data_IF_965314730771
#
_entry.id   IF_965314730771
#
_cell.length_a   1.000
_cell.length_b   1.000
_cell.length_c   1.000
_cell.angle_alpha   90.00
_cell.angle_beta   90.00
_cell.angle_gamma   90.00
#
_symmetry.space_group_name_H-M   'P 1'
#
loop_
_entity.id
_entity.type
_entity.pdbx_description
1 polymer ?
#
# COMPACT_ATOMS: atom_id res chain seq x y z
N UNK A 1 31.29 -23.77 -6.12
CA UNK A 1 31.51 -22.83 -7.21
C UNK A 1 30.27 -23.38 -8.28
N UNK A 2 29.04 -24.50 -8.18
CA UNK A 2 28.52 -24.68 -8.87
C UNK A 2 26.84 -24.17 -8.51
N UNK A 3 26.29 -23.23 -7.79
CA UNK A 3 25.15 -22.89 -6.85
C UNK A 3 24.84 -22.03 -7.53
N UNK A 4 25.75 -20.79 -8.10
CA UNK A 4 25.13 -19.66 -8.86
C UNK A 4 24.19 -20.07 -9.91
N UNK A 5 24.47 -20.85 -10.89
CA UNK A 5 23.88 -20.65 -12.19
C UNK A 5 22.24 -21.50 -11.90
N UNK A 6 21.66 -21.60 -10.82
CA UNK A 6 20.36 -22.42 -10.93
C UNK A 6 19.98 -21.05 -9.97
N UNK A 7 19.87 -19.78 -9.55
CA UNK A 7 19.63 -19.08 -8.59
C UNK A 7 18.88 -18.35 -9.16
N UNK A 8 19.26 -17.52 -10.34
CA UNK A 8 18.00 -16.92 -11.08
C UNK A 8 16.75 -17.59 -11.31
N UNK A 9 16.76 -19.16 -11.86
CA UNK A 9 15.28 -19.72 -12.16
C UNK A 9 14.75 -20.23 -10.58
N UNK A 10 15.67 -20.32 -10.00
CA UNK A 10 15.23 -20.53 -8.21
C UNK A 10 14.04 -19.21 -7.77
N UNK A 11 15.01 -18.17 -8.18
CA UNK A 11 15.01 -16.57 -7.54
C UNK A 11 13.03 -16.25 -8.19
N UNK A 12 13.21 -16.54 -9.49
CA UNK A 12 12.44 -16.64 -10.31
C UNK A 12 10.65 -17.01 -10.09
N UNK A 13 10.64 -18.93 -9.88
CA UNK A 13 10.04 -19.55 -9.22
C UNK A 13 9.39 -19.12 -7.98
N UNK A 14 10.50 -18.40 -6.60
CA UNK A 14 10.67 -18.09 -5.45
C UNK A 14 9.86 -17.29 -5.47
N UNK A 15 9.97 -15.78 -6.15
CA UNK A 15 9.11 -14.63 -6.58
C UNK A 15 7.78 -14.50 -6.85
N UNK A 16 7.42 -15.86 -8.00
CA UNK A 16 5.99 -16.10 -7.87
C UNK A 16 5.34 -16.88 -6.98
N UNK A 17 6.11 -17.15 -6.00
CA UNK A 17 5.45 -17.21 -4.69
C UNK A 17 4.89 -16.36 -3.54
N UNK A 18 5.35 -15.10 -4.00
CA UNK A 18 5.19 -13.89 -3.38
C UNK A 18 3.68 -13.67 -3.19
N UNK A 19 3.18 -13.73 -4.19
CA UNK A 19 1.79 -13.47 -4.98
C UNK A 19 0.48 -14.76 -4.23
N UNK A 20 1.64 -15.46 -3.53
CA UNK A 20 0.82 -16.71 -2.86
C UNK A 20 1.74 -16.35 -0.84
N UNK A 21 2.11 -15.19 -0.71
CA UNK A 21 2.60 -14.99 0.61
C UNK A 21 3.94 -15.07 0.58
N UNK A 22 4.62 -15.01 1.49
CA UNK A 22 5.96 -15.36 2.03
C UNK A 22 5.86 -17.70 2.47
N UNK A 23 5.92 -18.09 1.78
CA UNK A 23 6.05 -19.78 1.53
C UNK A 23 6.12 -20.31 2.89
N UNK A 24 5.50 -21.07 3.15
CA UNK A 24 5.12 -21.61 4.94
C UNK A 24 4.54 -21.21 5.37
N UNK A 25 3.21 -19.95 5.26
CA UNK A 25 2.65 -18.62 5.90
C UNK A 25 1.27 -19.94 5.56
N UNK A 26 1.13 -20.82 6.99
CA UNK A 26 -0.08 -21.63 6.69
C UNK A 26 -1.30 -19.85 6.65
N UNK A 27 -2.19 -20.00 6.29
CA UNK A 27 -3.33 -18.70 6.87
C UNK A 27 -3.72 -18.75 8.18
N UNK A 28 -3.57 -19.88 9.00
CA UNK A 28 -3.37 -19.79 10.47
C UNK A 28 -2.79 -18.59 11.23
N UNK A 29 -1.36 -18.49 10.54
CA UNK A 29 -0.54 -17.85 11.25
C UNK A 29 -0.33 -16.41 10.76
N UNK A 30 -0.67 -16.04 9.94
CA UNK A 30 -0.90 -14.27 9.84
C UNK A 30 -1.94 -13.72 11.12
N UNK A 31 -1.40 -12.74 11.96
CA UNK A 31 -1.99 -12.04 12.69
C UNK A 31 -2.24 -10.70 12.48
N UNK A 32 -3.26 -9.77 12.93
CA UNK A 32 -4.00 -8.97 12.55
C UNK A 32 -3.80 -8.45 13.99
N UNK A 33 -2.92 -6.84 13.89
CA UNK A 33 -2.84 -6.15 15.02
C UNK A 33 -2.29 -6.12 16.58
N UNK A 34 -1.78 -7.45 16.53
CA UNK A 34 -1.10 -8.00 18.12
C UNK A 34 -0.20 -8.70 18.27
N UNK A 35 0.53 -9.77 17.48
CA UNK A 35 1.68 -10.44 17.82
C UNK A 35 2.81 -10.10 17.22
N UNK A 36 2.89 -9.00 16.98
CA UNK A 36 4.44 -8.73 16.47
C UNK A 36 5.59 -9.10 16.85
N UNK A 37 6.66 -9.70 16.72
CA UNK A 37 8.06 -9.24 17.42
C UNK A 37 8.58 -8.32 18.20
N UNK A 38 8.07 -6.88 17.49
CA UNK A 38 8.40 -5.47 17.66
C UNK A 38 7.04 -5.05 18.37
N UNK A 39 6.16 -5.78 18.91
CA UNK A 39 5.12 -4.70 19.76
C UNK A 39 5.66 -4.77 21.43
N UNK A 40 5.73 -3.60 21.57
CA UNK A 40 6.33 -2.54 22.54
C UNK A 40 7.76 -2.45 22.36
N UNK A 41 8.46 -2.80 21.35
CA UNK A 41 9.79 -2.79 20.95
C UNK A 41 10.14 -2.10 19.69
N UNK A 42 11.41 -1.58 19.79
CA UNK A 42 12.04 -0.62 18.76
C UNK A 42 12.37 -1.48 17.58
N UNK A 43 12.32 -0.88 16.65
CA UNK A 43 12.88 -1.55 15.19
C UNK A 43 14.21 -2.00 15.15
N UNK A 44 15.29 -1.67 16.30
CA UNK A 44 16.59 -1.83 15.89
C UNK A 44 16.96 -3.25 15.78
N UNK A 45 16.61 -4.26 16.29
CA UNK A 45 16.53 -5.64 16.35
C UNK A 45 16.09 -5.95 14.88
N UNK A 46 15.04 -5.01 13.93
CA UNK A 46 14.96 -5.94 12.93
C UNK A 46 15.58 -6.61 12.22
N UNK A 47 16.48 -7.34 11.18
CA UNK A 47 17.34 -7.42 10.39
C UNK A 47 17.04 -6.84 8.93
N UNK A 48 16.11 -5.87 8.87
CA UNK A 48 15.75 -5.03 7.83
C UNK A 48 14.75 -4.07 7.98
N UNK A 49 14.86 -3.06 7.39
CA UNK A 49 13.80 -1.95 7.09
C UNK A 49 13.47 -1.48 6.37
N UNK A 50 12.52 -0.96 6.20
CA UNK A 50 11.76 0.64 4.97
C UNK A 50 11.15 1.29 6.16
N UNK A 51 11.15 2.29 5.29
CA UNK A 51 10.52 3.79 5.40
C UNK A 51 9.92 4.63 4.42
N UNK A 52 8.76 4.79 4.45
CA UNK A 52 8.19 5.69 3.99
C UNK A 52 7.50 6.90 4.20
N UNK A 53 7.79 8.14 4.01
CA UNK A 53 7.52 9.64 4.69
C UNK A 53 6.71 10.19 3.73
N UNK A 54 5.16 10.74 3.96
CA UNK A 54 5.17 12.02 3.18
C UNK A 54 4.47 13.02 3.78
N UNK A 55 4.08 14.42 3.48
CA UNK A 55 3.27 15.03 3.87
C UNK A 55 1.65 15.50 3.14
N UNK A 56 1.14 14.96 2.90
CA UNK A 56 -0.27 15.19 2.44
C UNK A 56 -0.72 16.30 3.12
N UNK A 57 -0.73 17.43 2.36
CA UNK A 57 -0.76 18.71 2.57
C UNK A 57 -2.37 18.71 2.93
N UNK A 58 -2.83 18.64 4.23
CA UNK A 58 -4.37 18.46 4.19
C UNK A 58 -4.60 19.54 5.40
N UNK A 59 -5.48 20.73 4.68
CA UNK A 59 -5.92 21.81 5.72
C UNK A 59 -4.37 22.45 5.95
N UNK A 60 -4.16 23.43 7.03
CA UNK A 60 -2.96 23.65 7.47
C UNK A 60 -1.90 23.35 8.33
N UNK A 61 -1.86 21.98 8.49
CA UNK A 61 -1.01 21.18 9.12
C UNK A 61 0.13 20.75 7.97
N UNK A 62 1.49 20.52 7.65
CA UNK A 62 2.13 19.50 7.19
C UNK A 62 3.09 18.56 7.99
N UNK A 63 2.29 17.62 8.65
CA UNK A 63 2.17 16.29 9.14
C UNK A 63 2.54 15.45 8.43
N UNK A 64 3.98 14.98 8.31
CA UNK A 64 4.73 13.37 8.10
C UNK A 64 4.11 12.45 8.42
N UNK A 65 3.14 11.76 7.75
CA UNK A 65 3.08 10.41 8.12
C UNK A 65 4.03 9.61 7.73
N UNK A 66 3.71 8.17 7.70
CA UNK A 66 4.92 7.26 7.35
C UNK A 66 4.35 5.92 7.25
N UNK A 67 4.94 5.02 6.34
CA UNK A 67 4.24 3.26 5.87
C UNK A 67 5.84 2.88 6.58
N UNK A 68 5.82 1.65 7.18
CA UNK A 68 7.27 1.38 8.07
C UNK A 68 7.14 -0.09 7.36
N UNK A 69 8.02 -0.94 7.04
CA UNK A 69 8.70 -2.46 7.00
C UNK A 69 9.30 -2.87 7.44
N UNK A 70 9.02 -3.96 8.31
CA UNK A 70 10.07 -5.05 9.08
C UNK A 70 10.41 -6.12 8.52
N UNK A 71 11.83 -6.78 8.55
CA UNK A 71 11.71 -8.28 8.72
C UNK A 71 12.31 -8.23 9.64
N UNK A 72 11.96 -9.77 10.13
CA UNK A 72 13.23 -9.95 11.54
C UNK A 72 12.97 -11.81 10.93
N UNK A 73 14.20 -12.28 11.19
CA UNK A 73 14.31 -13.13 11.60
C UNK A 73 15.26 -13.72 13.06
N UNK A 74 15.28 -14.64 13.47
CA UNK A 74 16.19 -15.03 14.55
C UNK A 74 17.48 -15.89 14.15
N UNK A 75 18.71 -15.25 14.51
CA UNK A 75 19.84 -15.68 13.83
C UNK A 75 20.42 -17.61 14.92
N UNK A 76 19.58 -17.56 15.52
CA UNK A 76 19.79 -19.29 16.30
C UNK A 76 19.11 -20.20 15.07
N UNK A 77 18.37 -19.88 14.29
CA UNK A 77 17.86 -20.69 13.47
C UNK A 77 16.41 -21.23 13.81
N UNK A 78 15.92 -21.16 15.01
CA UNK A 78 14.77 -21.57 15.81
C UNK A 78 13.92 -20.22 15.70
N UNK A 79 12.82 -20.74 15.34
CA UNK A 79 11.02 -19.52 15.60
C UNK A 79 11.12 -19.67 13.80
N UNK A 80 10.79 -18.12 13.73
CA UNK A 80 9.98 -17.88 12.57
C UNK A 80 10.95 -16.52 12.03
N UNK A 81 10.63 -16.53 10.52
CA UNK A 81 10.90 -15.30 10.07
C UNK A 81 9.14 -14.63 9.70
N UNK A 82 9.70 -13.20 10.44
CA UNK A 82 8.46 -12.13 10.12
C UNK A 82 8.45 -11.37 9.18
N UNK A 83 7.65 -10.64 8.82
CA UNK A 83 7.64 -9.74 7.54
C UNK A 83 6.37 -8.79 8.24
N UNK A 84 6.35 -7.24 8.68
CA UNK A 84 5.54 -6.90 9.24
C UNK A 84 5.34 -5.24 8.21
N UNK A 85 3.74 -5.06 8.67
CA UNK A 85 3.60 -2.95 7.79
C UNK A 85 2.94 -2.71 9.18
N UNK A 86 3.68 -1.47 9.21
CA UNK A 86 3.61 -0.45 9.95
C UNK A 86 3.09 0.58 10.03
N UNK A 87 2.34 1.48 10.22
CA UNK A 87 1.64 3.05 9.93
C UNK A 87 1.70 4.15 11.31
N UNK A 88 2.56 5.42 11.03
CA UNK A 88 2.41 6.36 12.17
C UNK A 88 1.22 7.05 11.50
N UNK A 89 0.29 7.53 11.67
CA UNK A 89 -0.39 8.74 11.54
C UNK A 89 0.30 9.99 11.96
N UNK A 90 1.32 10.34 12.39
CA UNK A 90 2.41 11.13 13.17
C UNK A 90 1.78 11.39 14.43
N UNK A 91 1.99 12.85 14.59
CA UNK A 91 0.40 13.15 15.77
C UNK A 91 -0.98 13.88 15.50
N UNK A 92 -1.38 13.60 14.20
CA UNK A 92 -2.86 13.98 13.92
C UNK A 92 -3.41 12.72 13.77
N UNK A 93 -4.53 13.19 13.93
CA UNK A 93 -5.97 12.17 13.85
C UNK A 93 -7.11 12.76 12.87
N UNK A 94 -6.87 12.42 11.78
CA UNK A 94 -7.70 12.88 10.43
C UNK A 94 -8.83 12.60 10.55
N UNK A 95 -9.60 11.76 10.98
CA UNK A 95 -11.17 11.15 10.97
C UNK A 95 -11.58 11.68 12.42
N UNK A 96 -11.20 12.19 13.34
CA UNK A 96 -12.07 12.87 14.74
C UNK A 96 -11.26 14.08 15.15
N UNK A 97 -10.36 14.71 14.60
CA UNK A 97 -9.92 16.08 14.31
C UNK A 97 -10.66 17.19 13.33
N UNK A 98 -11.58 17.74 14.39
CA UNK A 98 -12.47 18.70 13.41
C UNK A 98 -11.74 19.59 12.56
N UNK A 99 -10.75 20.05 12.97
CA UNK A 99 -10.02 20.92 12.18
C UNK A 99 -8.98 20.39 11.11
N UNK A 100 -9.02 19.14 11.03
CA UNK A 100 -8.24 18.28 10.09
C UNK A 100 -9.44 17.40 8.73
N UNK A 101 -10.02 16.91 9.48
CA UNK A 101 -11.49 16.99 8.84
C UNK A 101 -11.73 15.90 7.64
N UNK A 102 -10.85 14.65 7.42
CA UNK A 102 -10.11 14.24 6.80
C UNK A 102 -10.27 12.72 6.91
N UNK A 103 -11.42 11.76 6.27
CA UNK A 103 -10.98 10.46 6.22
C UNK A 103 -9.88 9.72 5.53
N UNK A 104 -9.41 8.68 6.05
CA UNK A 104 -8.14 8.09 5.48
C UNK A 104 -8.44 6.97 5.43
N UNK A 105 -7.96 6.23 3.94
CA UNK A 105 -8.32 5.08 3.37
C UNK A 105 -6.65 4.53 2.89
N UNK A 106 -6.72 3.09 3.37
CA UNK A 106 -5.68 2.24 2.96
C UNK A 106 -6.17 1.57 1.96
N UNK A 107 -5.55 1.38 0.39
CA UNK A 107 -5.98 0.60 -0.74
C UNK A 107 -4.85 -0.34 -0.42
N UNK A 108 -4.72 -1.65 -1.21
CA UNK A 108 -3.83 -2.84 -1.33
C UNK A 108 -3.50 -2.82 -3.19
N UNK A 109 -2.63 -2.78 -3.44
CA UNK A 109 -2.67 -3.40 -5.00
C UNK A 109 -1.94 -4.55 -5.15
N UNK A 110 -2.71 -5.85 -5.59
CA UNK A 110 -1.51 -7.34 -4.79
C UNK A 110 -1.27 -7.42 -6.59
N UNK A 111 -0.91 -8.67 -6.80
CA UNK A 111 -0.88 -9.14 -8.60
C UNK A 111 0.10 -8.07 -9.00
N UNK A 112 1.33 -7.86 -8.27
CA UNK A 112 2.17 -7.93 -9.55
C UNK A 112 2.70 -8.60 -10.86
N UNK A 113 3.85 -8.54 -11.54
CA UNK A 113 4.37 -9.17 -12.60
C UNK A 113 5.49 -9.70 -11.49
N UNK A 114 6.29 -10.80 -12.27
CA UNK A 114 7.61 -10.88 -11.44
C UNK A 114 8.84 -9.82 -12.08
N UNK A 115 8.79 -9.47 -13.15
CA UNK A 115 9.38 -8.51 -13.81
C UNK A 115 9.17 -7.04 -13.16
N UNK A 116 8.02 -6.77 -12.80
CA UNK A 116 7.57 -5.70 -12.12
C UNK A 116 8.31 -5.42 -10.32
N UNK A 117 8.45 -6.70 -9.74
CA UNK A 117 8.88 -6.99 -8.41
C UNK A 117 10.50 -7.06 -8.53
N UNK A 118 10.79 -7.18 -9.81
CA UNK A 118 12.51 -7.06 -10.28
C UNK A 118 12.66 -5.77 -10.65
N UNK A 119 11.84 -4.96 -10.77
CA UNK A 119 11.85 -3.32 -11.21
C UNK A 119 12.23 -2.87 -9.81
N UNK A 120 11.45 -3.18 -9.33
CA UNK A 120 10.82 -2.21 -7.67
C UNK A 120 12.28 -2.36 -6.93
N UNK A 121 13.17 -3.34 -7.22
CA UNK A 121 14.51 -3.74 -6.84
C UNK A 121 15.56 -2.18 -6.65
N UNK A 122 15.10 -1.13 -6.85
CA UNK A 122 15.71 0.21 -7.60
C UNK A 122 14.80 1.22 -7.09
N UNK A 123 13.76 1.04 -6.72
CA UNK A 123 12.50 1.73 -5.88
C UNK A 123 13.21 2.42 -4.69
N UNK A 124 12.94 3.73 -4.43
CA UNK A 124 13.20 4.78 -3.04
C UNK A 124 11.91 4.79 -2.22
N UNK A 125 10.99 3.91 -2.47
CA UNK A 125 9.10 3.91 -2.37
C UNK A 125 7.92 4.62 -2.90
N UNK A 126 8.39 5.37 -3.88
CA UNK A 126 7.53 6.42 -4.88
C UNK A 126 7.13 5.81 -5.82
N UNK A 127 7.23 4.28 -5.45
CA UNK A 127 6.75 3.39 -6.86
C UNK A 127 6.93 4.08 -8.32
N UNK A 128 7.71 5.02 -8.68
CA UNK A 128 8.13 5.57 -9.75
C UNK A 128 8.95 4.25 -10.35
N UNK A 129 9.90 3.21 -9.76
CA UNK A 129 10.99 2.78 -10.16
C UNK A 129 10.11 0.99 -11.15
N UNK A 130 9.22 0.99 -10.19
CA UNK A 130 8.46 -0.21 -10.45
C UNK A 130 7.16 -0.49 -10.63
N UNK A 131 6.59 0.40 -11.26
CA UNK A 131 4.93 1.08 -11.78
C UNK A 131 5.04 2.21 -13.19
N UNK A 132 6.71 2.92 -12.80
CA UNK A 132 6.74 3.95 -13.66
C UNK A 132 5.43 5.15 -13.54
N UNK A 133 5.45 6.56 -13.67
CA UNK A 133 5.28 7.34 -13.90
C UNK A 133 3.69 7.45 -14.24
N UNK A 134 3.34 6.60 -15.55
CA UNK A 134 2.39 6.76 -15.75
C UNK A 134 1.28 5.90 -15.07
N UNK A 135 1.37 4.86 -15.18
CA UNK A 135 0.56 4.27 -13.89
C UNK A 135 0.28 4.63 -12.81
N UNK A 136 1.19 5.35 -12.05
CA UNK A 136 1.01 6.28 -10.26
C UNK A 136 0.23 7.51 -10.44
N UNK A 137 0.56 8.21 -11.98
CA UNK A 137 -0.40 9.14 -11.97
C UNK A 137 -1.28 8.91 -12.42
N UNK A 138 -1.97 7.56 -13.14
CA UNK A 138 -3.44 7.22 -13.16
C UNK A 138 -3.89 6.64 -12.25
N UNK A 139 -3.74 5.89 -11.40
CA UNK A 139 -4.08 5.54 -10.23
C UNK A 139 -4.51 7.01 -9.01
N UNK A 140 -3.22 7.34 -8.77
CA UNK A 140 -3.95 8.63 -8.00
C UNK A 140 -4.68 9.30 -8.31
N UNK A 141 -4.99 9.85 -10.14
CA UNK A 141 -5.41 10.98 -10.40
C UNK A 141 -7.13 10.07 -10.64
N UNK A 142 -7.21 8.46 -10.85
CA UNK A 142 -8.39 7.95 -10.55
C UNK A 142 -8.59 8.02 -8.96
N UNK A 143 -8.22 7.67 -8.16
CA UNK A 143 -8.51 7.52 -6.66
C UNK A 143 -8.84 8.83 -6.18
N UNK A 144 -8.19 9.86 -6.52
CA UNK A 144 -8.97 11.42 -6.20
C UNK A 144 -9.93 11.56 -7.12
N UNK A 145 -10.34 11.07 -8.15
CA UNK A 145 -12.22 11.35 -8.73
C UNK A 145 -12.96 10.64 -8.35
N UNK A 146 -12.70 9.05 -7.83
CA UNK A 146 -13.70 8.71 -6.80
C UNK A 146 -14.20 9.07 -5.75
N UNK A 147 -12.56 9.24 -4.88
CA UNK A 147 -12.42 9.68 -3.94
C UNK A 147 -13.80 11.23 -3.89
N UNK A 148 -13.50 11.84 -4.51
CA UNK A 148 -14.42 13.15 -4.51
C UNK A 148 -15.73 12.72 -4.85
N UNK A 149 -16.48 11.94 -5.65
CA UNK A 149 -17.81 11.41 -6.17
C UNK A 149 -18.15 10.66 -4.60
N UNK A 150 -17.68 9.90 -3.91
CA UNK A 150 -17.95 9.54 -2.69
C UNK A 150 -18.61 10.19 -1.46
N UNK A 151 -18.00 11.79 -1.64
CA UNK A 151 -17.73 12.84 -0.18
C UNK A 151 -18.87 13.79 -1.44
N UNK A 152 -18.83 13.36 -2.77
CA UNK A 152 -19.85 14.51 -3.48
C UNK A 152 -20.93 15.67 -3.14
N UNK A 153 -22.24 14.58 -2.70
CA UNK A 153 -23.42 15.04 -2.38
C UNK A 153 -23.05 15.52 -0.61
N UNK A 154 -22.90 16.23 0.15
CA UNK A 154 -23.08 16.54 1.48
C UNK A 154 -24.33 15.89 1.73
N UNK A 155 -24.88 14.93 2.77
CA UNK A 155 -25.60 14.88 3.43
C UNK A 155 -26.27 15.94 4.41
N UNK A 156 -27.31 16.41 4.40
CA UNK A 156 -27.79 17.12 5.62
C UNK A 156 -27.80 16.36 6.77
N UNK A 157 -26.78 16.84 8.02
CA UNK A 157 -26.91 16.20 9.20
C UNK A 157 -27.78 15.71 10.14
N UNK A 158 -28.03 14.88 11.04
CA UNK A 158 -26.62 14.51 11.90
C UNK A 158 -25.85 13.37 10.86
N UNK A 159 -25.91 12.99 9.59
CA UNK A 159 -25.41 11.87 9.12
C UNK A 159 -24.40 12.34 8.05
N UNK A 160 -23.52 12.35 8.49
CA UNK A 160 -22.24 12.25 7.06
C UNK A 160 -22.57 11.34 6.54
N UNK A 161 -22.12 11.39 5.00
CA UNK A 161 -21.90 9.95 4.28
C UNK A 161 -20.49 9.44 4.42
N UNK A 162 -19.98 10.15 5.71
CA UNK A 162 -18.75 9.58 6.17
C UNK A 162 -18.84 9.52 7.75
N UNK A 163 -19.77 9.40 8.26
CA UNK A 163 -19.55 8.62 9.80
C UNK A 163 -18.83 7.41 9.87
N UNK A 164 -18.27 7.29 11.20
CA UNK A 164 -18.03 6.20 11.78
C UNK A 164 -18.35 4.61 11.47
N UNK A 165 -19.94 4.65 11.22
CA UNK A 165 -20.65 3.23 10.77
C UNK A 165 -20.30 3.12 8.84
N UNK A 166 -19.96 4.17 8.35
CA UNK A 166 -19.78 4.24 7.01
C UNK A 166 -18.58 4.48 6.52
N UNK A 167 -17.62 4.98 7.63
CA UNK A 167 -16.22 4.56 6.62
C UNK A 167 -15.50 3.27 6.03
N UNK A 168 -16.01 2.08 6.59
CA UNK A 168 -15.33 0.87 6.02
C UNK A 168 -15.96 0.52 4.85
N UNK A 169 -17.47 0.98 4.43
CA UNK A 169 -18.17 1.30 3.51
C UNK A 169 -17.72 2.09 2.68
N UNK A 170 -17.55 3.08 2.55
CA UNK A 170 -16.64 4.03 1.62
C UNK A 170 -14.98 3.39 1.27
N UNK A 171 -14.74 3.07 2.46
CA UNK A 171 -13.42 1.95 1.52
C UNK A 171 -13.35 1.15 0.48
N UNK A 172 -14.59 0.02 0.42
CA UNK A 172 -14.59 -1.18 -0.05
C UNK A 172 -15.19 -0.01 -1.11
N UNK A 173 -16.27 0.99 -1.12
CA UNK A 173 -16.74 1.55 -2.33
C UNK A 173 -15.65 1.84 -3.14
N UNK A 174 -14.84 3.08 -2.80
CA UNK A 174 -13.39 3.29 -3.81
C UNK A 174 -12.83 2.08 -4.10
N UNK A 175 -12.74 1.05 -3.14
CA UNK A 175 -11.75 -0.12 -3.90
C UNK A 175 -12.30 -0.80 -5.58
N UNK A 176 -13.84 -1.02 -4.94
CA UNK A 176 -14.45 -1.75 -6.20
C UNK A 176 -14.83 -0.88 -7.20
N UNK A 177 -14.55 0.27 -7.22
CA UNK A 177 -14.48 1.34 -8.37
C UNK A 177 -13.16 1.75 -8.81
N UNK A 178 -12.27 1.32 -8.20
CA UNK A 178 -11.09 1.14 -8.63
C UNK A 178 -10.46 0.23 -9.49
N UNK A 179 -11.18 -1.22 -9.07
CA UNK A 179 -10.99 -2.76 -9.57
C UNK A 179 -11.65 -2.35 -10.59
N UNK A 180 -12.72 -1.64 -11.19
CA UNK A 180 -13.50 -2.09 -12.42
C UNK A 180 -13.36 -1.15 -13.45
N UNK A 181 -12.51 0.20 -12.76
CA UNK A 181 -11.62 0.97 -13.53
C UNK A 181 -10.34 0.69 -13.88
N UNK A 182 -9.70 -0.64 -13.24
CA UNK A 182 -8.18 -0.12 -13.43
C UNK A 182 -7.63 0.26 -14.56
N UNK A 183 -6.29 1.27 -14.56
CA UNK A 183 -5.88 2.12 -15.63
C UNK A 183 -5.40 1.14 -16.27
N UNK A 184 -5.37 1.21 -17.96
CA UNK A 184 -4.66 1.28 -18.85
C UNK A 184 -3.49 0.74 -18.86
N UNK A 185 -2.58 1.66 -18.54
CA UNK A 185 -1.36 1.91 -18.26
C UNK A 185 -0.60 1.10 -17.25
N UNK A 186 -1.70 0.69 -15.99
CA UNK A 186 -0.79 -0.10 -15.17
C UNK A 186 -0.95 -1.52 -15.41
N UNK A 187 -1.74 -2.20 -16.35
CA UNK A 187 -1.91 -3.53 -16.80
C UNK A 187 -0.71 -4.43 -16.93
N UNK A 188 0.11 -3.51 -17.77
CA UNK A 188 1.71 -4.37 -17.81
C UNK A 188 2.31 -4.44 -16.41
N UNK A 189 1.92 -3.96 -15.21
CA UNK A 189 2.35 -4.18 -14.01
C UNK A 189 1.95 -5.31 -13.27
N UNK A 190 1.10 -5.25 -13.77
CA UNK A 190 -0.15 -6.81 -13.09
C UNK A 190 0.08 -7.80 -13.50
N UNK A 191 -0.33 -8.58 -12.95
CA UNK A 191 -0.63 -10.62 -13.36
C UNK A 191 -2.04 -10.86 -14.68
N UNK A 192 -1.53 -9.52 -15.96
CA UNK A 192 -2.92 -10.11 -16.64
C UNK A 192 -3.74 -11.23 -16.95
N UNK A 193 -3.39 -12.66 -16.43
CA UNK A 193 -3.98 -13.41 -16.14
C UNK A 193 -5.45 -13.62 -16.07
N UNK A 194 -5.72 -12.96 -14.60
CA UNK A 194 -6.80 -12.36 -13.76
C UNK A 194 -7.18 -10.63 -13.83
N UNK A 195 -8.16 -10.42 -13.11
CA UNK A 195 -8.24 -8.81 -13.71
C UNK A 195 -7.51 -8.76 -12.17
N UNK A 196 -6.74 -7.56 -12.75
CA UNK A 196 -6.38 -6.58 -11.70
C UNK A 196 -7.31 -6.24 -10.74
N UNK A 197 -6.94 -6.23 -9.34
CA UNK A 197 -7.72 -6.16 -7.80
C UNK A 197 -6.96 -4.76 -7.58
N UNK A 198 -7.83 -3.97 -6.69
CA UNK A 198 -7.63 -3.07 -5.46
C UNK A 198 -8.66 -3.38 -4.40
N UNK A 199 -7.86 -3.63 -3.18
CA UNK A 199 -8.39 -4.58 -2.42
C UNK A 199 -8.84 -3.16 -1.35
N UNK A 200 -9.49 -2.90 -0.75
CA UNK A 200 -9.76 -2.07 0.55
C UNK A 200 -9.21 -2.97 1.99
N UNK A 201 -8.48 -2.46 3.01
CA UNK A 201 -7.90 -3.04 4.42
C UNK A 201 -7.00 -4.07 3.67
N UNK A 202 -6.47 -4.86 4.60
CA UNK A 202 -5.36 -5.69 4.74
C UNK A 202 -4.70 -6.13 4.04
N UNK A 203 -3.47 -6.25 3.87
CA UNK A 203 -2.75 -7.30 2.53
C UNK A 203 -2.81 -8.60 2.60
N UNK A 204 -3.46 -9.43 2.26
CA UNK A 204 -3.44 -10.77 2.45
C UNK A 204 -2.40 -11.28 1.20
N UNK A 205 -0.86 -11.32 1.77
CA UNK A 205 -0.36 -12.19 0.99
C UNK A 205 -0.29 -13.36 1.00
N UNK A 206 -1.08 -14.04 0.45
CA UNK A 206 -1.05 -15.90 0.52
C UNK A 206 -1.87 -16.07 1.45
N UNK A 207 -3.22 -15.73 1.78
CA UNK A 207 -4.13 -16.16 1.85
C UNK A 207 -4.84 -16.54 0.80
N UNK A 208 -5.77 -17.38 0.25
CA UNK A 208 -7.43 -17.14 -0.26
C UNK A 208 -7.72 -16.14 0.40
N UNK A 209 -8.14 -14.65 -0.35
CA UNK A 209 -9.25 -13.88 -0.06
C UNK A 209 -10.16 -14.50 0.62
N UNK A 210 -10.14 -14.15 2.02
CA UNK A 210 -11.33 -14.51 2.84
C UNK A 210 -12.66 -13.80 2.68
N UNK A 211 -13.11 -14.02 1.15
CA UNK A 211 -14.34 -14.21 1.43
C UNK A 211 -14.80 -15.14 1.84
N UNK A 212 -15.18 -15.55 3.63
CA UNK A 212 -16.00 -15.59 4.21
C UNK A 212 -17.64 -16.36 3.40
N UNK A 213 -17.63 -16.53 2.50
CA UNK A 213 -19.11 -17.43 1.98
C UNK A 213 -19.46 -18.78 3.26
N UNK A 214 -19.01 -18.06 4.27
CA UNK A 214 -19.80 -18.27 5.83
C UNK A 214 -21.56 -18.17 5.44
N UNK A 215 -22.10 -18.83 4.56
CA UNK A 215 -23.18 -19.27 4.56
C UNK A 215 -23.74 -19.59 6.22
N UNK A 216 -24.07 -18.97 6.66
CA UNK A 216 -25.17 -19.12 8.02
C UNK A 216 -26.28 -17.58 8.16
N UNK A 217 -27.38 -18.45 7.96
CA UNK A 217 -28.42 -17.47 7.78
C UNK A 217 -28.48 -16.19 7.24
N UNK A 218 -27.90 -15.70 6.34
CA UNK A 218 -28.50 -14.32 5.37
C UNK A 218 -28.74 -13.05 5.88
N UNK A 219 -27.32 -13.05 6.87
CA UNK A 219 -27.02 -11.20 6.56
C UNK A 219 -25.16 -11.70 6.61
N UNK A 220 -24.89 -11.28 5.52
CA UNK A 220 -23.55 -11.26 5.07
C UNK A 220 -22.97 -9.95 5.83
N UNK A 221 -22.27 -10.63 7.13
CA UNK A 221 -21.24 -9.33 7.86
C UNK A 221 -20.59 -9.38 7.00
N UNK A 222 -20.45 -8.46 5.98
CA UNK A 222 -19.09 -7.82 4.78
C UNK A 222 -18.41 -7.34 6.26
N UNK A 223 -16.90 -7.88 6.23
CA UNK A 223 -15.53 -8.05 7.04
C UNK A 223 -15.43 -6.89 6.25
N UNK A 224 -16.33 -5.34 7.31
CA UNK A 224 -16.53 -4.11 6.59
C UNK A 224 -14.34 -3.44 7.26
N UNK A 225 -13.54 -3.19 5.97
CA UNK A 225 -12.27 -3.01 6.18
C UNK A 225 -12.35 -1.27 6.82
N UNK A 226 -11.98 -1.67 8.04
CA UNK A 226 -11.98 -0.30 9.02
C UNK A 226 -11.24 0.84 8.01
N UNK A 227 -11.48 2.34 7.74
CA UNK A 227 -10.40 3.67 7.77
C UNK A 227 -9.24 3.18 8.58
N UNK A 228 -8.05 4.15 7.52
CA UNK A 228 -6.80 3.74 8.12
C UNK A 228 -6.47 4.93 10.00
N UNK A 229 -7.64 5.87 10.27
CA UNK A 229 -7.56 7.03 10.97
C UNK A 229 -8.97 6.42 11.78
N UNK A 230 -9.24 7.12 12.92
CA UNK A 230 -10.56 7.22 13.75
C UNK A 230 -11.00 6.38 14.91
N UNK A 231 -12.02 6.34 15.39
CA UNK A 231 -12.23 5.69 16.67
C UNK A 231 -12.04 4.08 16.34
N UNK A 232 -12.62 3.67 15.10
CA UNK A 232 -12.88 2.42 14.47
C UNK A 232 -11.83 1.86 13.96
N UNK A 233 -10.59 2.52 13.62
CA UNK A 233 -9.45 2.55 12.40
C UNK A 233 -8.86 1.09 12.38
N UNK A 234 -8.02 1.15 11.69
CA UNK A 234 -6.83 0.49 11.50
C UNK A 234 -5.88 0.46 13.16
N UNK A 235 -5.33 1.80 13.29
CA UNK A 235 -5.01 2.56 13.79
C UNK A 235 -5.28 2.58 15.66
N UNK A 236 -6.75 2.72 15.52
CA UNK A 236 -7.18 2.42 16.80
C UNK A 236 -7.31 0.81 17.08
N UNK A 237 -7.24 0.47 16.37
CA UNK A 237 -7.71 -0.73 16.64
C UNK A 237 -6.53 -1.60 16.83
N UNK A 238 -5.65 -1.26 16.71
CA UNK A 238 -4.29 -2.01 16.92
C UNK A 238 -3.76 -1.77 17.96
N UNK A 239 -3.60 -3.38 18.72
CA UNK A 239 -3.32 -3.59 20.30
C UNK A 239 -1.76 -3.30 20.51
N UNK A 240 -1.20 -3.70 19.19
CA UNK A 240 0.57 -3.53 19.00
C UNK A 240 0.68 -2.48 18.49
N UNK A 241 1.85 -1.76 19.57
CA UNK A 241 2.32 -0.82 18.91
C UNK A 241 3.48 -0.67 19.22
N UNK A 242 4.57 0.15 17.96
CA UNK A 242 6.00 -0.12 18.93
C UNK A 242 6.54 1.47 19.45
N UNK A 243 7.81 1.09 20.08
CA UNK A 243 8.04 2.08 21.34
C UNK A 243 8.73 3.58 20.60
N UNK A 244 8.20 3.31 19.07
CA UNK A 244 8.43 4.36 18.71
C UNK A 244 7.01 5.09 17.59
N UNK A 245 5.73 4.41 18.45
CA UNK A 245 4.90 5.69 18.23
C UNK A 245 4.03 4.91 16.69
N UNK A 246 4.56 3.66 16.19
CA UNK A 246 4.07 3.04 15.17
C UNK A 246 2.89 2.23 15.47
N UNK A 247 1.76 1.81 14.74
CA UNK A 247 0.59 0.98 14.87
C UNK A 247 0.47 -0.13 13.86
N UNK A 248 0.72 -1.53 15.00
CA UNK A 248 0.77 -2.74 13.44
C UNK A 248 -0.37 -2.77 12.95
N UNK A 249 0.02 -2.77 11.40
CA UNK A 249 -1.68 -3.14 10.37
C UNK A 249 -1.16 -4.60 9.81
N UNK A 250 -0.54 -5.04 9.83
CA UNK A 250 -0.39 -6.71 9.20
C UNK A 250 1.08 -7.13 9.67
N UNK A 251 1.04 -8.34 10.14
CA UNK A 251 1.90 -9.16 10.06
C UNK A 251 1.65 -10.34 9.41
N UNK A 252 2.94 -11.12 8.79
CA UNK A 252 2.99 -12.43 8.34
C UNK A 252 4.43 -13.37 8.97
N UNK A 253 4.07 -14.46 9.17
CA UNK A 253 5.11 -15.61 9.73
C UNK A 253 5.62 -16.42 8.79
N UNK A 254 6.49 -17.16 8.70
CA UNK A 254 6.91 -18.35 7.92
C UNK A 254 8.06 -19.04 8.99
N UNK A 255 8.46 -20.47 8.08
CA UNK A 255 9.25 -20.76 8.52
C UNK A 255 10.65 -20.19 8.55
N UNK A 256 11.69 -20.33 10.06
CA UNK A 256 12.73 -19.27 9.81
C UNK A 256 13.79 -20.41 8.74
N UNK A 257 13.57 -20.28 7.69
CA UNK A 257 14.34 -20.79 6.15
C UNK A 257 14.75 -19.21 5.46
N UNK A 258 16.81 -19.59 5.34
CA UNK A 258 17.02 -18.38 4.41
C UNK A 258 16.24 -17.88 3.19
N UNK A 259 15.38 -18.67 2.59
CA UNK A 259 14.26 -18.62 1.66
C UNK A 259 12.93 -17.98 1.63
N UNK A 260 12.53 -17.57 3.11
CA UNK A 260 11.79 -16.69 4.02
C UNK A 260 12.06 -15.65 3.97
N UNK A 261 13.13 -15.65 4.51
CA UNK A 261 13.93 -14.30 4.87
C UNK A 261 14.34 -13.47 4.04
N UNK A 262 14.92 -14.29 2.81
CA UNK A 262 14.93 -13.43 1.08
C UNK A 262 13.67 -13.08 0.70
N UNK A 263 12.77 -13.75 0.79
CA UNK A 263 11.02 -13.36 0.50
C UNK A 263 10.68 -11.92 1.15
N UNK A 264 10.62 -12.19 2.67
CA UNK A 264 10.42 -11.44 3.17
C UNK A 264 10.96 -10.07 3.13
N UNK A 265 12.21 -9.70 2.41
CA UNK A 265 13.06 -8.76 1.68
C UNK A 265 12.71 -8.47 0.82
N UNK A 266 12.44 -9.31 -0.16
CA UNK A 266 11.90 -9.14 -1.91
C UNK A 266 10.44 -8.57 -2.22
N UNK A 267 9.24 -8.60 -0.69
CA UNK A 267 8.51 -8.15 -1.25
C UNK A 267 8.21 -6.75 -1.24
N UNK A 268 7.75 -6.13 -2.35
CA UNK A 268 7.14 -4.90 -2.89
C UNK A 268 5.90 -4.93 -2.51
N UNK A 269 5.48 -3.64 -1.80
CA UNK A 269 4.01 -3.64 -1.14
C UNK A 269 3.53 -2.27 -1.87
N UNK A 270 2.83 -2.42 -3.03
CA UNK A 270 2.30 -0.75 -3.35
C UNK A 270 0.71 -0.63 -2.86
N UNK A 271 0.83 0.69 -1.93
CA UNK A 271 -0.05 1.02 -0.68
C UNK A 271 -0.50 2.32 -1.10
N UNK A 272 -2.10 2.35 -1.77
CA UNK A 272 -2.48 3.36 -2.24
C UNK A 272 -3.61 3.89 -1.31
N UNK A 273 -3.27 5.31 -0.74
CA UNK A 273 -3.88 5.91 0.76
C UNK A 273 -4.76 6.71 -0.21
N UNK A 274 -6.33 7.28 0.82
CA UNK A 274 -6.64 8.28 -0.25
C UNK A 274 -7.41 9.27 0.85
N UNK A 275 -7.07 10.34 1.38
CA UNK A 275 -7.33 11.83 1.82
C UNK A 275 -8.93 11.87 1.35
N UNK A 276 -10.04 11.63 1.83
CA UNK A 276 -11.34 11.58 1.74
C UNK A 276 -11.56 13.36 2.44
N UNK A 277 -11.94 14.60 1.99
CA UNK A 277 -12.43 15.45 3.31
C UNK A 277 -14.21 14.98 3.27
N UNK A 278 -14.05 14.71 5.34
CA UNK A 278 -15.09 14.47 5.86
C UNK A 278 -16.50 15.60 5.22
N UNK A 279 -17.46 14.75 4.71
CA UNK A 279 -18.74 15.69 4.06
C UNK A 279 -19.68 15.59 5.07
N UNK A 280 -19.80 17.44 5.51
CA UNK A 280 -20.56 17.40 6.48
C UNK A 280 -21.20 18.63 6.32
N UNK A 281 -22.23 18.55 6.17
CA UNK A 281 -23.08 20.28 6.29
C UNK A 281 -23.53 21.36 7.07
N UNK A 282 -22.90 20.29 8.67
CA UNK A 282 -22.64 21.52 9.76
C UNK A 282 -21.83 21.40 9.79
N UNK A 283 -21.06 21.51 8.91
CA UNK A 283 -19.19 21.89 9.06
C UNK A 283 -18.50 23.02 7.86
N UNK A 284 -18.73 24.49 8.10
CA UNK A 284 -18.58 25.54 7.18
C UNK A 284 -16.67 25.60 7.01
N UNK A 285 -15.91 24.47 6.97
CA UNK A 285 -15.00 24.67 7.26
C UNK A 285 -14.52 24.23 5.41
N UNK A 286 -14.34 24.81 4.56
CA UNK A 286 -14.09 24.89 3.21
C UNK A 286 -12.10 23.31 3.27
N UNK A 287 -12.88 22.41 3.28
CA UNK A 287 -11.93 21.74 3.15
C UNK A 287 -11.22 21.73 2.16
N UNK A 288 -9.94 21.00 1.59
CA UNK A 288 -9.40 20.62 0.53
C UNK A 288 -9.56 19.74 0.12
N UNK A 289 -9.05 19.87 -1.38
CA UNK A 289 -9.89 18.75 -2.24
C UNK A 289 -9.32 17.18 -1.78
N UNK A 290 -9.86 16.13 -2.06
CA UNK A 290 -9.10 15.06 -2.01
C UNK A 290 -7.90 14.84 -2.66
N UNK A 291 -6.98 13.90 -1.54
CA UNK A 291 -5.95 13.69 -1.93
C UNK A 291 -5.36 12.52 -2.22
N UNK A 292 -4.70 11.44 -2.94
CA UNK A 292 -4.15 9.97 -2.48
C UNK A 292 -2.69 10.36 -3.46
N UNK A 293 -1.58 9.04 -2.62
CA UNK A 293 -0.53 9.07 -3.07
C UNK A 293 -0.25 7.61 -2.97
N UNK A 294 0.70 6.81 -3.73
CA UNK A 294 0.99 5.40 -3.59
C UNK A 294 2.33 5.61 -3.17
N UNK A 295 2.70 4.21 -2.63
CA UNK A 295 4.05 3.81 -2.01
C UNK A 295 4.22 2.41 -1.97
N UNK A 296 5.50 2.00 -2.40
CA UNK A 296 5.74 1.02 -2.54
C UNK A 296 6.87 0.63 -2.10
N UNK A 297 6.86 -0.31 -0.88
CA UNK A 297 7.38 -0.81 0.08
C UNK A 297 8.39 -1.57 -0.04
N UNK A 298 9.38 -1.58 0.42
CA UNK A 298 10.18 -2.51 0.05
C UNK A 298 11.50 -2.85 1.57
N UNK A 299 11.36 -4.02 1.78
CA UNK A 299 11.83 -3.52 3.37
C UNK A 299 13.36 -4.31 2.64
N UNK A 300 14.62 -3.72 2.40
CA UNK A 300 15.82 -3.94 1.74
C UNK A 300 16.52 -3.31 2.62
N UNK A 301 16.53 -2.38 3.53
CA UNK A 301 17.70 -1.10 4.39
C UNK A 301 18.09 -2.59 5.24
N UNK A 302 19.00 -3.08 4.92
CA UNK A 302 19.53 -4.66 5.78
C UNK A 302 20.44 -3.41 7.64
N UNK A 303 19.98 -4.57 8.26
CA UNK A 303 20.59 -3.96 9.51
C UNK A 303 22.05 -4.40 9.91
N UNK A 304 23.26 -3.81 10.56
CA UNK A 304 24.65 -4.29 10.92
C UNK A 304 24.15 -5.51 11.39
N UNK A 305 24.70 -6.75 11.04
CA UNK A 305 24.92 -8.14 11.37
C UNK A 305 24.09 -9.11 10.92
N UNK A 306 23.00 -8.35 9.45
CA UNK A 306 22.04 -9.10 9.49
C UNK A 306 22.69 -9.95 7.75
N UNK A 307 22.18 -11.18 7.97
CA UNK A 307 22.37 -12.18 6.38
C UNK A 307 22.34 -11.39 5.01
N UNK A 308 23.40 -11.42 4.19
CA UNK A 308 23.32 -10.88 3.34
C UNK A 308 22.39 -11.02 1.68
N UNK A 309 21.54 -10.14 1.17
CA UNK A 309 20.41 -10.47 -0.22
C UNK A 309 20.96 -11.14 -0.83
N UNK A 310 20.84 -12.07 -1.85
CA UNK A 310 21.03 -12.16 -2.96
C UNK A 310 20.71 -10.99 -4.34
N UNK A 311 21.78 -10.94 -5.07
CA UNK A 311 20.96 -9.87 -6.15
C UNK A 311 20.03 -10.06 -6.93
N UNK A 312 18.64 -10.03 -6.92
CA UNK A 312 17.58 -10.25 -8.44
C UNK A 312 18.24 -9.68 -9.34
N UNK A 313 17.59 -10.67 -10.37
CA UNK A 313 18.32 -10.59 -11.65
C UNK A 313 17.50 -9.09 -12.37
N UNK A 314 18.42 -8.97 -13.32
CA UNK A 314 17.77 -7.55 -13.77
C UNK A 314 16.61 -7.75 -14.46
N UNK A 315 15.92 -6.59 -14.47
CA UNK A 315 14.37 -6.46 -15.05
C UNK A 315 14.29 -6.89 -16.28
N UNK A 316 13.13 -7.13 -16.86
CA UNK A 316 13.21 -7.66 -18.30
C UNK A 316 12.21 -6.06 -18.89
N UNK A 317 13.19 -5.25 -19.42
CA UNK A 317 12.77 -4.04 -19.96
C UNK A 317 11.05 -4.18 -20.55
N UNK A 318 10.62 -3.46 -19.98
CA UNK A 318 9.14 -3.05 -20.29
C UNK A 318 8.54 -1.67 -20.82
N UNK A 319 7.73 -2.39 -21.83
CA UNK A 319 7.82 -1.04 -22.90
C UNK A 319 6.47 -0.80 -22.49
N UNK A 320 6.16 0.28 -22.02
CA UNK A 320 4.84 0.90 -21.62
C UNK A 320 4.43 1.81 -23.29
N UNK A 321 3.19 1.40 -23.90
CA UNK A 321 2.89 2.10 -24.85
C UNK A 321 2.22 3.36 -24.72
N UNK A 322 2.33 4.01 -23.44
CA UNK A 322 2.04 5.05 -23.55
C UNK A 322 2.81 6.19 -22.83
N UNK A 323 3.87 6.07 -22.76
CA UNK A 323 5.31 6.49 -22.68
C UNK A 323 5.98 7.30 -23.44
N UNK A 324 5.29 6.52 -25.55
CA UNK A 324 5.79 7.00 -26.54
C UNK A 324 4.98 8.51 -26.97
N UNK A 325 3.92 8.31 -26.49
CA UNK A 325 3.13 9.19 -27.07
C UNK A 325 3.01 10.74 -26.63
N UNK A 326 3.89 10.81 -25.63
CA UNK A 326 3.75 12.63 -24.96
C UNK A 326 5.00 13.40 -25.67
N UNK A 327 5.75 12.52 -26.64
CA UNK A 327 7.13 13.09 -27.62
C UNK A 327 7.15 13.80 -28.74
N UNK A 328 5.65 14.02 -29.03
CA UNK A 328 5.90 14.62 -30.55
C UNK A 328 4.35 15.68 -30.47
N UNK A 329 4.57 16.26 -29.81
CA UNK A 329 3.99 17.64 -30.01
C UNK A 329 4.57 18.98 -29.21
N UNK A 330 5.97 19.45 -30.06
CA UNK A 330 6.40 20.65 -29.77
C UNK A 330 6.90 20.98 -31.11
N UNK A 331 7.25 22.02 -31.30
CA UNK A 331 7.43 22.47 -32.87
C UNK A 331 6.50 22.86 -33.99
N UNK A 332 5.25 23.45 -33.58
CA UNK A 332 5.24 24.28 -35.36
C UNK A 332 4.20 25.72 -35.24
N UNK A 333 4.37 26.70 -34.13
CA UNK A 333 3.82 28.26 -35.09
C UNK A 333 4.87 29.07 -34.56
N UNK A 334 5.48 29.69 -35.40
CA UNK A 334 6.40 30.32 -35.59
C UNK A 334 5.05 31.73 -36.04
N UNK A 335 4.39 32.73 -35.12
CA UNK A 335 3.80 33.98 -35.61
C UNK A 335 4.59 35.32 -35.42
N UNK A 336 4.96 36.08 -35.87
CA UNK A 336 5.89 37.27 -35.35
C UNK A 336 5.00 38.14 -34.98
N UNK A 337 5.13 39.08 -33.94
CA UNK A 337 4.73 39.96 -33.28
C UNK A 337 5.26 41.27 -33.92
N UNK A 338 4.15 41.42 -34.88
CA UNK A 338 4.30 43.14 -35.20
C UNK A 338 3.37 44.12 -34.25
N UNK A 339 3.51 44.55 -32.89
CA UNK A 339 3.10 45.75 -32.60
C UNK A 339 2.38 47.26 -33.31
N UNK A 340 1.79 47.94 -32.97
CA UNK A 340 0.91 48.92 -33.73
C UNK A 340 1.39 50.05 -33.66
N UNK A 341 1.58 51.07 -34.48
CA UNK A 341 1.99 52.26 -34.80
C UNK A 341 0.55 53.08 -35.13
#
# INVERSE_FOLDING_TARGET
MLSLLLLPPLLRLASAQLFSGVPGSSADQSSFFNDSHFCNQSFADANATAIHSWGPQVGATDTNISYFGTVYQPADGQGYTELSLWFSPGDQNYTDDFRLGYDVYYLWLPQLTLDTLERGASDTGDCLQTLDQYCVNDLVSLTNTFSTELVGPPTSGPNSNLTTDSLPTGCNDLAEMLTQNFPNSCKVYFNNTIPAQVLGGLPSLGGRQFFSLSQMNGMAMLTTFPALTGPESLVSRSQCKSSNGYSLLWTQYGDNTYLNYVYANYIIAPILTAFMPTANAARPITLGFTKSFLACLRTNDLQPGSEPLLPLPSPTAVINPYADSANTSSSSSNLPTSAPA
#
